data_IF_708339690392
#
_entry.id   IF_708339690392
#
_cell.length_a   1.000
_cell.length_b   1.000
_cell.length_c   1.000
_cell.angle_alpha   90.00
_cell.angle_beta   90.00
_cell.angle_gamma   90.00
#
_symmetry.space_group_name_H-M   'P 1'
#
loop_
_entity.id
_entity.type
_entity.pdbx_description
1 polymer ?
#
# COMPACT_ATOMS: atom_id res chain seq x y z
N UNK A 1 5.24 22.10 -44.11
CA UNK A 1 6.43 21.53 -43.41
C UNK A 1 7.47 21.59 -42.38
N UNK A 2 7.06 22.91 -42.08
CA UNK A 2 7.61 24.01 -40.84
C UNK A 2 7.17 23.54 -39.24
N UNK A 3 5.45 23.59 -39.53
CA UNK A 3 4.73 22.72 -38.36
C UNK A 3 5.01 21.20 -37.82
N UNK A 4 4.99 20.93 -38.49
CA UNK A 4 5.36 19.14 -38.47
C UNK A 4 6.91 19.12 -37.34
N UNK A 5 7.69 19.87 -38.19
CA UNK A 5 9.24 20.49 -36.94
C UNK A 5 8.87 20.47 -35.94
N UNK A 6 8.54 21.98 -35.68
CA UNK A 6 8.52 22.72 -34.17
C UNK A 6 7.37 21.36 -33.78
N UNK A 7 6.61 20.70 -34.10
CA UNK A 7 6.16 19.70 -33.20
C UNK A 7 6.47 18.86 -32.58
N UNK A 8 7.79 18.36 -33.74
CA UNK A 8 8.62 17.05 -33.35
C UNK A 8 9.58 17.40 -32.19
N UNK A 9 10.28 18.80 -32.92
CA UNK A 9 11.34 19.52 -32.04
C UNK A 9 11.09 19.63 -30.16
N UNK A 10 9.20 19.78 -30.24
CA UNK A 10 8.78 19.64 -28.66
C UNK A 10 8.18 19.12 -28.13
N UNK A 11 8.71 17.61 -28.72
CA UNK A 11 7.82 16.09 -28.49
C UNK A 11 9.80 15.64 -28.03
N UNK A 12 10.41 16.17 -28.73
CA UNK A 12 12.01 15.86 -28.38
C UNK A 12 12.37 16.38 -27.14
N UNK A 13 12.20 17.71 -26.78
CA UNK A 13 12.39 18.32 -25.53
C UNK A 13 11.37 17.66 -24.41
N UNK A 14 10.45 17.47 -24.48
CA UNK A 14 9.11 16.69 -23.76
C UNK A 14 9.93 15.42 -23.36
N UNK A 15 10.11 14.50 -24.08
CA UNK A 15 11.17 13.09 -23.87
C UNK A 15 12.22 13.35 -23.36
N UNK A 16 13.47 14.38 -23.44
CA UNK A 16 14.35 14.69 -23.07
C UNK A 16 14.05 15.41 -21.62
N UNK A 17 13.07 16.07 -21.20
CA UNK A 17 12.80 15.98 -19.96
C UNK A 17 12.41 14.99 -18.90
N UNK A 18 11.42 14.59 -19.52
CA UNK A 18 11.16 12.97 -18.80
C UNK A 18 12.10 11.96 -18.61
N UNK A 19 13.29 11.53 -19.62
CA UNK A 19 14.53 11.17 -18.92
C UNK A 19 14.98 11.54 -18.30
N UNK A 20 15.19 12.85 -17.82
CA UNK A 20 16.23 13.06 -16.99
C UNK A 20 15.12 13.21 -15.61
N UNK A 21 14.34 13.20 -15.62
CA UNK A 21 13.42 13.47 -14.32
C UNK A 21 13.42 11.72 -14.23
N UNK A 22 12.86 10.40 -14.68
CA UNK A 22 13.14 9.53 -14.69
C UNK A 22 14.84 8.98 -14.61
N UNK A 23 15.25 9.52 -15.06
CA UNK A 23 16.89 8.76 -14.39
C UNK A 23 17.32 9.71 -13.07
N UNK A 24 16.84 10.11 -12.45
CA UNK A 24 16.86 11.14 -11.21
C UNK A 24 15.96 9.88 -10.25
N UNK A 25 15.09 9.29 -10.44
CA UNK A 25 14.41 8.49 -9.90
C UNK A 25 15.09 7.33 -9.07
N UNK A 26 14.91 7.51 -7.64
CA UNK A 26 15.13 6.85 -6.91
C UNK A 26 14.85 5.09 -7.39
N UNK A 27 15.44 4.22 -8.07
CA UNK A 27 14.43 2.89 -8.68
C UNK A 27 14.73 1.72 -7.67
N UNK A 28 15.39 1.82 -6.57
CA UNK A 28 15.30 0.75 -5.82
C UNK A 28 14.45 0.40 -5.03
N UNK A 29 13.98 -0.70 -5.11
CA UNK A 29 12.74 -1.11 -4.47
C UNK A 29 13.24 -2.49 -4.18
N UNK A 30 13.50 -2.44 -2.44
CA UNK A 30 14.02 -3.91 -1.52
C UNK A 30 12.99 -4.90 -1.74
N UNK A 31 12.02 -4.78 -2.22
CA UNK A 31 10.75 -5.57 -1.99
C UNK A 31 11.39 -6.74 -3.59
N UNK A 32 12.07 -6.05 -4.53
CA UNK A 32 12.21 -6.83 -6.37
C UNK A 32 13.27 -7.84 -6.02
N UNK A 33 14.38 -7.35 -4.38
CA UNK A 33 15.62 -8.21 -4.05
C UNK A 33 14.84 -9.49 -3.64
N UNK A 34 13.76 -9.23 -2.42
CA UNK A 34 13.15 -10.15 -1.67
C UNK A 34 12.29 -11.82 -2.36
N UNK A 35 11.18 -10.89 -3.29
CA UNK A 35 10.39 -11.79 -3.60
C UNK A 35 9.71 -10.77 -5.11
N UNK A 36 8.81 -11.47 -5.98
CA UNK A 36 7.95 -10.87 -6.69
C UNK A 36 7.61 -9.85 -5.95
N UNK A 37 7.57 -8.27 -6.40
CA UNK A 37 6.93 -7.21 -5.70
C UNK A 37 5.81 -6.77 -5.87
N UNK A 38 5.43 -7.46 -6.75
CA UNK A 38 3.70 -7.15 -7.13
C UNK A 38 2.82 -8.41 -6.45
N UNK A 39 3.61 -9.08 -5.36
CA UNK A 39 2.64 -10.12 -4.63
C UNK A 39 2.12 -9.47 -3.37
N UNK A 40 0.58 -8.93 -3.72
CA UNK A 40 -0.19 -8.16 -2.55
C UNK A 40 0.39 -8.82 -1.66
N UNK A 41 -0.29 -10.62 -1.49
CA UNK A 41 -0.79 -11.13 -0.49
C UNK A 41 0.70 -12.08 0.11
N UNK A 42 1.84 -12.56 -0.43
CA UNK A 42 2.54 -13.23 0.31
C UNK A 42 3.72 -12.40 0.95
N UNK A 43 3.71 -11.28 0.01
CA UNK A 43 5.06 -10.15 0.48
C UNK A 43 4.62 -8.76 1.03
N UNK A 44 3.51 -8.09 0.33
CA UNK A 44 2.91 -6.28 1.07
C UNK A 44 2.14 -7.15 2.26
N UNK A 45 1.05 -8.11 2.39
CA UNK A 45 0.14 -8.18 3.48
C UNK A 45 0.98 -8.71 4.46
N UNK A 46 1.93 -9.66 4.26
CA UNK A 46 2.36 -10.50 5.25
C UNK A 46 3.75 -9.12 5.43
N UNK A 47 4.03 -8.19 5.25
CA UNK A 47 4.93 -7.60 5.33
C UNK A 47 4.64 -6.49 6.96
N UNK A 48 3.16 -5.65 6.40
CA UNK A 48 2.57 -5.08 6.72
C UNK A 48 1.95 -5.73 8.31
N UNK A 49 1.77 -7.18 7.91
CA UNK A 49 1.45 -7.68 9.51
C UNK A 49 2.39 -7.84 10.66
N UNK A 50 3.30 -8.31 9.79
CA UNK A 50 4.60 -8.61 10.62
C UNK A 50 5.15 -7.38 11.64
N UNK A 51 4.78 -5.82 10.65
CA UNK A 51 4.82 -4.53 11.53
C UNK A 51 4.32 -4.26 12.35
N UNK A 52 2.64 -4.56 12.39
CA UNK A 52 1.58 -4.61 12.86
C UNK A 52 1.88 -5.28 14.49
N UNK A 53 2.39 -6.38 14.31
CA UNK A 53 2.65 -7.98 15.27
C UNK A 53 3.95 -7.20 16.30
N UNK A 54 4.11 -6.68 15.55
CA UNK A 54 6.09 -6.47 16.08
C UNK A 54 5.80 -6.32 18.04
N UNK A 55 6.50 -6.77 19.07
CA UNK A 55 5.92 -6.32 20.20
C UNK A 55 6.64 -5.11 21.25
N UNK A 56 7.58 -4.51 20.11
CA UNK A 56 8.22 -3.22 20.66
C UNK A 56 7.39 -1.83 20.16
N UNK A 57 7.38 -2.09 18.67
CA UNK A 57 6.82 -1.39 17.65
C UNK A 57 5.48 -1.15 17.33
N UNK A 58 5.00 -2.17 17.16
CA UNK A 58 3.50 -2.97 16.53
C UNK A 58 2.97 -1.71 17.06
N UNK A 59 2.56 -0.98 18.30
CA UNK A 59 1.65 -0.20 18.67
C UNK A 59 1.69 1.20 17.60
N UNK A 60 3.03 1.42 17.24
CA UNK A 60 3.67 2.67 16.97
C UNK A 60 3.26 2.68 16.00
N UNK A 61 3.20 1.57 15.00
CA UNK A 61 3.23 1.13 13.44
C UNK A 61 1.50 1.38 13.46
N UNK A 62 0.33 0.61 14.33
CA UNK A 62 -0.76 1.27 13.95
C UNK A 62 -1.18 2.34 14.04
N UNK A 63 -0.37 2.97 14.90
CA UNK A 63 -0.76 4.71 15.27
C UNK A 63 -0.42 5.59 14.21
N UNK A 64 0.74 4.92 13.34
CA UNK A 64 0.99 5.59 11.71
C UNK A 64 0.42 5.47 11.10
N UNK A 65 -0.38 3.97 10.96
CA UNK A 65 -0.93 3.67 9.67
C UNK A 65 -2.40 4.03 9.59
N UNK A 66 -3.09 4.11 10.47
CA UNK A 66 -4.15 4.44 10.77
C UNK A 66 -4.37 6.18 9.37
N UNK A 67 -4.30 6.98 10.23
CA UNK A 67 -4.20 7.89 9.67
C UNK A 67 -4.13 7.65 8.08
N UNK A 68 -2.87 7.01 7.33
CA UNK A 68 -2.44 6.85 5.94
C UNK A 68 -3.73 6.04 5.38
N UNK A 69 -4.14 5.40 6.51
CA UNK A 69 -5.43 4.54 5.50
C UNK A 69 -7.23 5.60 5.58
N UNK A 70 -6.81 6.88 6.31
CA UNK A 70 -7.92 7.69 6.38
C UNK A 70 -8.62 7.47 7.33
N UNK A 71 -8.53 6.25 8.49
CA UNK A 71 -9.01 6.60 9.93
C UNK A 71 -8.40 6.99 11.23
N UNK A 72 -9.23 8.11 11.85
CA UNK A 72 -8.96 8.33 12.99
C UNK A 72 -8.44 7.84 13.88
N UNK A 73 -7.55 8.50 14.88
CA UNK A 73 -6.82 7.80 15.83
C UNK A 73 -7.47 6.73 16.44
N UNK A 74 -7.82 5.29 17.12
CA UNK A 74 -8.32 5.28 17.61
C UNK A 74 -8.22 4.74 19.23
N UNK A 75 -8.89 4.94 19.77
CA UNK A 75 -8.23 4.82 21.62
C UNK A 75 -8.45 3.19 21.85
N UNK A 76 -7.86 2.38 21.84
CA UNK A 76 -7.97 1.11 22.34
C UNK A 76 -7.23 0.58 23.29
N UNK A 77 -8.34 -0.33 23.91
CA UNK A 77 -7.21 -1.17 24.87
C UNK A 77 -6.72 -2.44 24.71
N UNK A 78 -7.11 -2.88 23.41
CA UNK A 78 -6.25 -4.25 22.62
C UNK A 78 -6.80 -4.56 21.45
N UNK A 79 -5.53 -4.97 20.30
CA UNK A 79 -5.88 -5.14 19.28
C UNK A 79 -5.46 -6.52 18.89
N UNK A 80 -6.28 -7.28 18.10
CA UNK A 80 -6.23 -8.58 17.49
C UNK A 80 -5.75 -8.49 15.94
N UNK A 81 -4.78 -8.77 15.52
CA UNK A 81 -4.18 -9.06 13.87
C UNK A 81 -4.52 -10.21 13.48
N UNK A 82 -5.30 -10.07 12.35
CA UNK A 82 -4.96 -11.17 11.05
C UNK A 82 -5.19 -11.01 10.12
N UNK A 83 -4.54 -11.87 9.69
CA UNK A 83 -3.58 -11.87 7.80
C UNK A 83 -4.40 -13.49 7.66
N UNK A 84 -4.38 -13.37 6.43
CA UNK A 84 -5.15 -14.46 5.32
C UNK A 84 -5.99 -14.73 5.44
N UNK A 85 -6.97 -14.13 6.52
CA UNK A 85 -7.91 -14.53 7.14
C UNK A 85 -9.24 -15.21 6.29
N UNK A 86 -9.58 -16.35 6.12
CA UNK A 86 -10.61 -17.01 5.06
C UNK A 86 -11.91 -16.68 5.90
N UNK A 87 -12.65 -16.08 5.22
CA UNK A 87 -14.54 -15.97 5.39
C UNK A 87 -15.12 -16.89 4.20
N UNK A 88 -15.70 -18.64 5.22
CA UNK A 88 -16.37 -19.23 4.86
C UNK A 88 -16.43 -18.49 2.96
N UNK A 89 -16.75 -19.60 2.09
CA UNK A 89 -17.07 -19.80 0.99
C UNK A 89 -17.21 -18.17 0.35
N UNK A 90 -16.65 -16.95 0.45
CA UNK A 90 -17.17 -15.84 0.35
C UNK A 90 -15.77 -14.76 0.66
N UNK A 91 -14.34 -15.87 0.11
CA UNK A 91 -13.10 -14.91 0.25
C UNK A 91 -12.04 -15.36 0.62
N UNK A 92 -11.64 -14.59 0.71
CA UNK A 92 -10.21 -14.22 1.77
C UNK A 92 -9.93 -12.84 1.48
N UNK A 93 -9.74 -12.47 3.16
CA UNK A 93 -9.43 -11.21 3.32
C UNK A 93 -7.78 -11.03 3.87
N UNK A 94 -7.12 -9.43 3.63
CA UNK A 94 -5.70 -9.93 3.50
C UNK A 94 -5.31 -9.67 4.33
N UNK A 95 -6.28 -8.64 5.68
CA UNK A 95 -5.09 -7.87 7.06
C UNK A 95 -6.60 -7.77 7.85
N UNK A 96 -7.07 -8.11 8.83
CA UNK A 96 -7.92 -7.63 9.38
C UNK A 96 -7.39 -7.10 11.07
N UNK A 97 -7.74 -5.96 11.80
CA UNK A 97 -7.38 -5.60 12.61
C UNK A 97 -8.56 -5.08 13.20
N UNK A 98 -8.77 -6.04 14.53
CA UNK A 98 -10.05 -5.83 15.26
C UNK A 98 -9.34 -5.34 16.77
N UNK A 99 -10.00 -4.18 17.12
CA UNK A 99 -9.83 -3.15 17.94
C UNK A 99 -11.17 -3.48 19.08
N UNK A 100 -10.52 -3.75 20.51
CA UNK A 100 -11.26 -3.91 21.81
C UNK A 100 -11.24 -2.15 22.60
N UNK A 101 -12.73 -1.50 22.18
CA UNK A 101 -12.16 -0.30 23.32
C UNK A 101 -13.08 -0.59 24.49
N UNK A 102 -13.44 0.25 25.05
CA UNK A 102 -13.81 -0.26 26.84
C UNK A 102 -15.29 -0.93 26.65
N UNK A 103 -15.83 0.07 25.74
CA UNK A 103 -17.49 -0.31 25.78
C UNK A 103 -17.78 -0.91 24.04
N UNK A 104 -17.01 -0.96 22.98
CA UNK A 104 -16.99 -1.33 21.74
C UNK A 104 -15.94 -2.31 21.03
N UNK A 105 -16.46 -2.14 19.88
CA UNK A 105 -15.18 -3.14 19.25
C UNK A 105 -15.29 -2.16 17.78
N UNK A 106 -14.29 -2.09 17.32
CA UNK A 106 -13.94 -1.19 15.55
C UNK A 106 -13.21 -2.70 14.77
N UNK A 107 -13.39 -2.42 13.71
CA UNK A 107 -12.81 -3.75 13.12
C UNK A 107 -12.64 -3.07 11.68
N UNK A 108 -11.20 -2.86 11.46
CA UNK A 108 -10.35 -2.48 10.07
C UNK A 108 -10.20 -3.54 9.43
N UNK A 109 -10.81 -3.83 8.06
CA UNK A 109 -10.21 -4.55 6.97
C UNK A 109 -9.26 -3.93 6.06
N UNK A 110 -8.20 -4.50 5.26
CA UNK A 110 -7.25 -3.58 4.64
C UNK A 110 -6.87 -4.69 3.46
N UNK A 111 -7.48 -4.03 2.37
CA UNK A 111 -7.27 -4.93 1.34
C UNK A 111 -5.92 -4.10 0.43
N UNK A 112 -4.55 -4.92 0.17
CA UNK A 112 -3.13 -4.07 -0.12
C UNK A 112 -3.60 -4.73 -1.65
N UNK A 113 -3.79 -3.20 -2.65
CA UNK A 113 -3.84 -3.52 -3.92
C UNK A 113 -2.23 -2.38 -4.51
N UNK A 114 -1.46 -3.01 -5.28
CA UNK A 114 -0.21 -2.61 -5.90
C UNK A 114 -0.39 -1.87 -7.06
N UNK A 115 -1.35 -2.68 -8.05
CA UNK A 115 -1.52 -2.49 -9.41
C UNK A 115 -3.44 -2.23 -9.42
N UNK A 116 -4.08 -1.42 -8.76
CA UNK A 116 -5.09 -1.47 -9.00
C UNK A 116 -5.03 -0.10 -9.76
N UNK A 117 -4.99 -0.15 -11.21
CA UNK A 117 -5.87 0.35 -11.87
C UNK A 117 -7.13 0.40 -11.77
N UNK A 118 -7.64 2.08 -11.79
CA UNK A 118 -8.64 2.54 -11.58
C UNK A 118 -9.86 1.65 -12.22
N UNK A 119 -10.45 0.65 -12.44
CA UNK A 119 -11.59 -0.38 -12.94
C UNK A 119 -12.68 0.93 -13.15
N UNK A 120 -12.67 1.52 -14.57
CA UNK A 120 -13.11 2.33 -14.91
C UNK A 120 -14.54 1.88 -14.96
N UNK A 121 -16.11 1.87 -13.94
CA UNK A 121 -17.41 1.57 -13.92
C UNK A 121 -17.71 2.19 -15.62
#
# INVERSE_FOLDING_TARGET
MENYKIFLENLSLISRKYKIINSTKETFNIFSILRNEYDEVNLHSKFITELLKDKNYGRKFIELLLPIIGVEKINYKRVNIFSEYSIKDNGRIDIILKFFLEDNKKVIVIENKIYADDQYQ
#
